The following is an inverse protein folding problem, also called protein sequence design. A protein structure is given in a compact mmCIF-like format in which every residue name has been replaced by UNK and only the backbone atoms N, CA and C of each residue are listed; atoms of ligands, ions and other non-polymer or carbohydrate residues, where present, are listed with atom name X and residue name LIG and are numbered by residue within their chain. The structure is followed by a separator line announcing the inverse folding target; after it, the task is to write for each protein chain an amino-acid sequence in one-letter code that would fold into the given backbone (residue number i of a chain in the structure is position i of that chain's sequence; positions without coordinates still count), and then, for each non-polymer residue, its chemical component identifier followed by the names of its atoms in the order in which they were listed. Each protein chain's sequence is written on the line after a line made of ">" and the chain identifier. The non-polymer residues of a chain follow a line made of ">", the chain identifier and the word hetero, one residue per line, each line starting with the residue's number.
data_IF_126066975242
#
_entry.id   IF_126066975242
#
_cell.length_a   1.000
_cell.length_b   1.000
_cell.length_c   1.000
_cell.angle_alpha   90.00
_cell.angle_beta   90.00
_cell.angle_gamma   90.00
#
_symmetry.space_group_name_H-M   'P 1'
#
loop_
_entity.id
_entity.type
_entity.pdbx_description
1 polymer ?
#
# COMPACT_ATOMS: atom_id res chain seq x y z
N UNK A 1 -9.50 -12.12 2.99
CA UNK A 1 -9.34 -11.11 4.10
C UNK A 1 -7.54 -10.76 3.09
N UNK A 2 -7.30 -9.87 2.12
CA UNK A 2 -6.08 -9.41 2.08
C UNK A 2 -5.50 -8.32 2.91
N UNK A 3 -3.84 -8.80 3.19
CA UNK A 3 -2.95 -8.12 4.08
C UNK A 3 -2.24 -7.58 3.48
N UNK A 4 -1.70 -6.54 4.23
CA UNK A 4 -0.45 -5.67 3.86
C UNK A 4 1.00 -6.70 3.81
N UNK A 5 1.46 -6.45 2.29
CA UNK A 5 2.28 -7.55 2.25
C UNK A 5 3.90 -6.45 3.03
N UNK A 6 3.77 -5.63 3.44
CA UNK A 6 5.17 -5.02 4.37
C UNK A 6 4.83 -5.58 5.60
N UNK A 7 3.42 -5.25 6.40
CA UNK A 7 3.46 -5.42 8.11
C UNK A 7 2.20 -5.98 8.51
N UNK A 8 1.57 -6.86 7.37
CA UNK A 8 1.18 -8.29 7.55
C UNK A 8 0.07 -7.79 8.25
N UNK A 9 -0.48 -6.46 8.39
CA UNK A 9 -1.88 -6.25 9.13
C UNK A 9 -2.72 -6.50 8.35
N UNK A 10 -4.00 -6.28 8.69
CA UNK A 10 -5.31 -6.73 7.88
C UNK A 10 -5.59 -5.31 6.93
N UNK A 11 -6.61 -4.95 6.05
CA UNK A 11 -6.94 -4.17 5.34
C UNK A 11 -8.31 -3.18 6.44
N UNK A 12 -8.21 -2.58 6.96
CA UNK A 12 -9.25 -1.76 7.96
C UNK A 12 -9.72 -0.60 6.50
N UNK A 13 -11.20 -0.27 7.38
CA UNK A 13 -11.96 1.13 6.32
C UNK A 13 -11.84 1.80 7.43
N UNK A 14 -11.05 3.14 7.13
CA UNK A 14 -10.94 3.43 6.06
C UNK A 14 -8.94 3.59 5.93
N UNK A 15 -8.81 2.74 5.32
CA UNK A 15 -7.09 2.30 4.31
C UNK A 15 -7.17 2.68 2.90
N UNK A 16 -6.60 3.01 2.54
CA UNK A 16 -5.91 3.61 1.80
C UNK A 16 -4.54 2.55 1.07
N UNK A 17 -4.84 2.02 -0.07
CA UNK A 17 -4.29 1.01 -0.01
C UNK A 17 -3.62 1.06 -1.62
N UNK A 18 -2.54 0.58 -1.95
CA UNK A 18 -1.53 0.28 -3.27
C UNK A 18 -0.95 -0.47 -3.52
N UNK A 19 -1.44 -1.04 -5.08
CA UNK A 19 -0.94 -2.26 -5.63
C UNK A 19 0.61 -1.76 -5.80
N UNK A 20 1.72 -2.82 -5.31
CA UNK A 20 3.22 -2.10 -5.72
C UNK A 20 3.45 -3.40 -5.87
N UNK A 21 3.89 -2.96 -7.79
CA UNK A 21 4.93 -4.46 -8.05
C UNK A 21 6.27 -4.95 -7.43
N UNK A 22 6.66 -4.18 -6.72
CA UNK A 22 7.93 -4.22 -5.98
C UNK A 22 7.48 -5.20 -4.60
N UNK A 23 6.67 -5.31 -3.83
CA UNK A 23 6.03 -6.37 -3.13
C UNK A 23 5.08 -7.36 -3.67
N UNK A 24 4.98 -7.62 -4.95
CA UNK A 24 3.66 -8.50 -5.13
C UNK A 24 2.55 -8.52 -4.78
N UNK A 25 1.56 -7.27 -4.72
CA UNK A 25 0.61 -7.22 -4.10
C UNK A 25 0.25 -6.01 -3.41
N UNK A 26 -1.11 -5.83 -2.31
CA UNK A 26 -1.34 -4.69 -2.09
C UNK A 26 -0.50 -4.72 -0.66
N UNK A 27 -0.48 -3.15 -0.54
CA UNK A 27 0.25 -2.72 0.60
C UNK A 27 -0.86 -1.27 0.94
N UNK A 28 -0.42 -0.99 2.56
CA UNK A 28 -0.74 0.52 2.58
C UNK A 28 -0.29 1.80 2.30
N UNK A 29 -1.03 2.53 2.07
CA UNK A 29 0.10 3.40 1.72
C UNK A 29 0.75 4.15 2.15
N UNK A 30 0.64 4.36 3.87
CA UNK A 30 1.94 4.60 4.69
C UNK A 30 3.05 3.44 4.62
N UNK A 31 2.52 2.32 4.34
CA UNK A 31 3.25 1.37 3.86
C UNK A 31 4.54 1.34 3.11
N UNK A 32 4.11 1.60 2.02
CA UNK A 32 4.68 2.00 0.35
C UNK A 32 5.64 3.03 0.62
N UNK A 33 4.57 4.51 1.40
CA UNK A 33 5.36 5.77 1.58
C UNK A 33 6.58 5.59 2.28
N UNK A 34 6.18 4.82 3.88
CA UNK A 34 7.87 4.68 4.45
C UNK A 34 8.84 3.72 4.18
N UNK A 35 8.37 2.80 3.36
CA UNK A 35 9.40 1.29 3.39
C UNK A 35 9.62 0.89 1.53
N UNK A 36 9.39 1.69 0.97
CA UNK A 36 9.53 1.69 -0.67
C UNK A 36 9.83 3.03 -1.22
N UNK A 37 9.21 3.67 -0.66
CA UNK A 37 9.91 5.39 -1.34
C UNK A 37 10.93 6.58 -0.86
N UNK A 38 11.16 7.00 -1.64
CA UNK A 38 12.22 7.97 -1.27
C UNK A 38 12.00 9.46 -0.94
N UNK A 39 10.78 9.86 -1.54
CA UNK A 39 10.16 11.14 -1.79
C UNK A 39 8.80 11.85 -1.02
N UNK A 40 9.07 10.70 0.06
CA UNK A 40 7.25 10.11 0.59
C UNK A 40 5.91 10.31 -0.28
N UNK A 41 6.26 9.80 -1.32
CA UNK A 41 5.03 9.39 -2.21
C UNK A 41 4.86 7.71 -2.09
N UNK A 42 3.89 7.84 -3.03
CA UNK A 42 4.04 6.13 -3.71
C UNK A 42 4.88 5.70 -4.21
N UNK A 43 5.46 4.81 -4.01
CA UNK A 43 6.93 4.42 -4.77
C UNK A 43 6.77 4.39 -5.82
N UNK A 44 7.54 4.11 -6.96
CA UNK A 44 7.27 4.03 -8.46
C UNK A 44 7.21 3.04 -9.26
N UNK A 45 6.78 2.02 -8.01
CA UNK A 45 6.33 0.28 -8.51
C UNK A 45 4.96 0.27 -8.08
N UNK A 46 4.34 1.71 -7.77
CA UNK A 46 2.94 1.14 -7.26
C UNK A 46 2.21 1.55 -8.49
N UNK A 47 1.04 0.88 -8.82
CA UNK A 47 0.51 0.46 -10.09
C UNK A 47 -0.96 0.96 -9.83
N UNK A 48 -1.55 1.44 -9.00
CA UNK A 48 -2.41 1.64 -8.47
C UNK A 48 -2.42 2.49 -6.75
N UNK A 49 -3.48 3.48 -6.40
CA UNK A 49 -4.01 3.60 -5.44
C UNK A 49 -5.47 3.30 -5.38
N UNK A 50 -6.23 2.43 -4.45
CA UNK A 50 -6.74 2.45 -4.14
C UNK A 50 -7.32 3.15 -2.55
N UNK A 51 -8.62 3.83 -3.26
CA UNK A 51 -9.03 4.51 -1.70
C UNK A 51 -10.54 3.47 -1.75
N UNK A 52 -10.32 2.85 -0.43
CA UNK A 52 -11.53 2.32 -0.05
C UNK A 52 -12.77 3.07 0.82
N UNK A 53 -13.58 3.17 0.09
CA UNK A 53 -14.34 4.33 0.52
C UNK A 53 -15.89 2.82 1.19
N UNK A 54 -16.40 3.54 2.20
CA UNK A 54 -17.50 3.12 2.92
C UNK A 54 -18.28 2.37 2.10
#
# INVERSE_FOLDING_TARGET
>A
MDFCKVCGAEFDVPDDIVLCSHHDGFVHLGCCINNCSWDKRPCQHAKAVLHKME
#
